data_IF_809254874610
#
_entry.id   IF_809254874610
#
_cell.length_a   1.000
_cell.length_b   1.000
_cell.length_c   1.000
_cell.angle_alpha   90.00
_cell.angle_beta   90.00
_cell.angle_gamma   90.00
#
_symmetry.space_group_name_H-M   'P 1'
#
loop_
_entity.id
_entity.type
_entity.pdbx_description
1 polymer ?
#
# COMPACT_ATOMS: atom_id res chain seq x y z
N UNK A 1 18.70 15.04 -0.08
CA UNK A 1 19.12 13.75 -0.65
C UNK A 1 18.66 12.88 -1.98
N UNK A 2 17.41 13.37 -1.96
CA UNK A 2 16.89 12.92 -3.97
C UNK A 2 18.18 12.94 -4.84
N UNK A 3 18.68 14.07 -5.08
CA UNK A 3 19.64 14.95 -6.05
C UNK A 3 21.23 14.27 -5.91
N UNK A 4 21.10 13.17 -4.61
CA UNK A 4 22.91 12.87 -4.75
C UNK A 4 22.67 11.07 -4.91
N UNK A 5 21.37 10.74 -5.12
CA UNK A 5 20.80 9.32 -5.93
C UNK A 5 21.47 9.33 -7.58
N UNK A 6 21.94 8.14 -7.36
CA UNK A 6 22.77 7.98 -9.11
C UNK A 6 21.37 6.99 -8.98
N UNK A 7 20.83 6.50 -10.15
CA UNK A 7 19.98 5.51 -10.35
C UNK A 7 20.85 4.89 -12.13
N UNK A 8 20.81 3.72 -12.02
CA UNK A 8 20.86 3.15 -13.38
C UNK A 8 19.67 3.43 -14.58
N UNK A 9 20.42 3.61 -15.40
CA UNK A 9 19.44 4.14 -16.42
C UNK A 9 18.73 3.02 -17.40
N UNK A 10 20.08 1.77 -17.07
CA UNK A 10 19.05 0.34 -17.11
C UNK A 10 18.36 -0.27 -16.69
N UNK A 11 17.93 0.24 -15.66
CA UNK A 11 17.19 -0.42 -14.68
C UNK A 11 16.06 0.07 -14.16
N UNK A 12 15.15 -0.63 -13.98
CA UNK A 12 13.76 0.21 -13.56
C UNK A 12 13.38 0.34 -11.80
N UNK A 13 13.05 0.99 -11.18
CA UNK A 13 12.90 0.72 -9.83
C UNK A 13 11.60 1.74 -9.54
N UNK A 14 11.23 0.70 -8.50
CA UNK A 14 9.94 1.22 -7.51
C UNK A 14 10.38 1.96 -6.42
N UNK A 15 10.13 3.27 -6.34
CA UNK A 15 10.54 4.31 -5.25
C UNK A 15 9.28 4.85 -4.46
N UNK A 16 9.23 4.23 -2.86
CA UNK A 16 8.41 4.46 -2.27
C UNK A 16 8.36 5.84 -1.18
N UNK A 17 7.60 6.83 -1.25
CA UNK A 17 7.38 7.63 0.55
C UNK A 17 6.39 7.38 1.02
N UNK A 18 6.83 7.92 2.64
CA UNK A 18 5.81 7.44 3.42
C UNK A 18 6.23 6.44 4.31
N UNK A 19 6.75 5.30 4.08
CA UNK A 19 7.30 4.05 4.39
C UNK A 19 7.33 4.17 6.72
N UNK A 20 8.10 5.52 6.87
CA UNK A 20 7.82 5.65 8.39
C UNK A 20 7.45 7.11 8.86
N UNK A 21 6.37 7.76 7.59
CA UNK A 21 5.53 9.28 7.93
C UNK A 21 4.22 9.28 6.45
N UNK A 22 4.01 9.70 6.98
CA UNK A 22 2.97 9.88 6.04
C UNK A 22 3.05 11.19 4.43
N UNK A 23 2.95 10.38 3.33
CA UNK A 23 3.62 11.33 2.20
C UNK A 23 2.58 12.55 2.21
N UNK A 24 1.51 12.48 2.05
CA UNK A 24 0.84 14.06 2.12
C UNK A 24 0.00 14.94 3.25
N UNK A 25 0.24 14.06 4.63
CA UNK A 25 -0.33 14.65 5.76
C UNK A 25 -0.01 16.07 5.98
N UNK A 26 1.25 16.86 5.49
CA UNK A 26 1.75 17.71 5.53
C UNK A 26 1.78 18.75 4.58
N UNK A 27 1.16 18.34 3.47
CA UNK A 27 1.34 18.48 2.43
C UNK A 27 2.54 19.28 1.66
N UNK A 28 2.53 20.13 0.90
CA UNK A 28 3.93 20.53 0.57
C UNK A 28 5.33 21.52 0.70
N UNK A 29 4.53 21.74 2.55
CA UNK A 29 5.54 22.09 3.66
C UNK A 29 6.96 21.67 2.72
N UNK A 30 7.75 22.65 2.74
CA UNK A 30 9.15 23.37 2.56
C UNK A 30 9.49 22.72 0.66
N UNK A 31 8.16 22.45 -0.06
CA UNK A 31 8.25 22.23 -0.81
C UNK A 31 9.05 20.16 -0.97
N UNK A 32 8.54 19.70 -0.43
CA UNK A 32 9.09 18.59 -0.02
C UNK A 32 8.48 17.30 -1.48
N UNK A 33 7.09 17.51 -1.94
CA UNK A 33 6.22 17.34 -3.07
C UNK A 33 6.93 17.42 -4.24
N UNK A 34 7.05 19.03 -4.18
CA UNK A 34 7.61 19.39 -5.45
C UNK A 34 8.94 18.94 -5.75
N UNK A 35 9.91 19.03 -5.16
CA UNK A 35 11.19 17.76 -4.90
C UNK A 35 10.84 16.82 -5.38
N UNK A 36 10.35 15.97 -4.75
CA UNK A 36 10.03 14.48 -5.38
C UNK A 36 9.16 14.36 -6.83
N UNK A 37 8.11 14.94 -6.99
CA UNK A 37 7.44 15.23 -8.05
C UNK A 37 8.56 15.41 -9.50
N UNK A 38 9.56 16.49 -9.01
CA UNK A 38 10.63 16.94 -10.22
C UNK A 38 12.12 15.49 -9.99
N UNK A 39 12.01 14.81 -8.60
CA UNK A 39 13.00 13.57 -8.97
C UNK A 39 12.21 12.61 -10.07
N UNK A 40 10.92 12.34 -10.13
CA UNK A 40 10.29 11.40 -10.92
C UNK A 40 10.12 11.94 -12.35
N UNK A 41 10.29 13.26 -12.44
CA UNK A 41 10.14 13.61 -14.21
C UNK A 41 10.97 13.63 -14.41
N UNK A 42 12.68 13.57 -13.93
CA UNK A 42 13.65 13.56 -14.70
C UNK A 42 14.28 12.14 -14.72
N UNK A 43 13.45 11.22 -13.75
CA UNK A 43 13.94 9.64 -14.30
C UNK A 43 12.53 8.78 -14.48
N UNK A 44 12.46 9.05 -15.86
CA UNK A 44 11.54 8.16 -16.40
C UNK A 44 11.52 6.60 -16.29
N UNK A 45 12.53 5.66 -15.64
CA UNK A 45 12.80 4.38 -15.48
C UNK A 45 12.35 4.32 -13.84
N UNK A 46 11.61 5.12 -13.72
CA UNK A 46 11.11 4.74 -12.35
C UNK A 46 9.86 4.95 -12.02
N UNK A 47 9.51 4.11 -11.31
CA UNK A 47 7.65 4.33 -10.76
C UNK A 47 7.57 4.79 -9.25
N UNK A 48 7.27 6.02 -9.05
CA UNK A 48 7.20 7.27 -8.00
C UNK A 48 5.92 6.92 -7.05
N UNK A 49 5.62 6.17 -5.45
CA UNK A 49 4.55 5.78 -4.93
C UNK A 49 4.36 7.11 -3.80
N UNK A 50 3.46 7.61 -3.99
CA UNK A 50 3.04 8.61 -2.50
C UNK A 50 2.48 7.63 -1.14
N UNK A 51 2.47 7.27 -0.55
CA UNK A 51 1.84 6.46 0.11
C UNK A 51 1.41 7.17 1.54
N UNK A 52 -0.22 7.20 1.76
CA UNK A 52 -0.88 7.95 2.95
C UNK A 52 -1.89 7.24 3.54
N UNK A 53 -2.26 7.66 4.57
CA UNK A 53 -3.60 7.61 5.54
C UNK A 53 -3.95 9.19 5.37
N UNK A 54 -3.81 9.65 4.71
CA UNK A 54 -4.19 11.51 4.97
C UNK A 54 -5.47 11.41 3.74
N UNK A 55 -6.66 12.96 4.17
CA UNK A 55 -7.53 12.89 3.28
C UNK A 55 -7.01 14.52 2.41
N UNK A 56 -5.24 14.77 2.34
CA UNK A 56 -5.12 15.85 2.40
C UNK A 56 -4.04 15.95 0.59
N UNK A 57 -4.91 15.71 -0.28
CA UNK A 57 -4.55 15.82 -1.74
C UNK A 57 -5.25 17.12 -2.29
N UNK A 58 -4.85 18.23 -1.86
CA UNK A 58 -5.38 19.54 -2.60
C UNK A 58 -4.26 20.19 -3.31
N UNK A 59 -2.97 19.46 -2.86
CA UNK A 59 -1.70 19.93 -3.71
C UNK A 59 -1.42 19.69 -4.99
N UNK A 60 -1.99 17.81 -4.75
CA UNK A 60 -1.75 16.91 -5.86
C UNK A 60 -2.43 17.31 -6.94
N UNK A 61 -3.72 17.66 -6.29
CA UNK A 61 -4.97 18.34 -7.59
C UNK A 61 -4.79 19.69 -8.70
N UNK A 62 -3.68 20.02 -7.91
CA UNK A 62 -3.40 21.82 -8.25
C UNK A 62 -1.95 21.42 -8.74
N UNK A 63 -1.36 20.26 -9.03
CA UNK A 63 -0.13 20.50 -9.13
C UNK A 63 -0.17 19.39 -10.98
N UNK A 64 0.55 20.05 -11.75
CA UNK A 64 1.23 18.96 -12.74
C UNK A 64 1.67 18.08 -12.33
N UNK A 65 1.27 17.01 -12.23
CA UNK A 65 1.69 15.40 -11.73
C UNK A 65 2.46 14.45 -12.87
N UNK A 66 3.61 14.04 -12.57
CA UNK A 66 4.06 13.42 -13.88
C UNK A 66 3.62 11.79 -13.60
N UNK A 67 3.26 11.40 -15.13
CA UNK A 67 2.47 9.67 -15.50
C UNK A 67 3.67 8.79 -14.39
N UNK A 68 4.91 9.07 -14.27
CA UNK A 68 5.48 7.64 -13.53
C UNK A 68 4.92 8.10 -11.76
N UNK A 69 4.02 8.82 -11.07
CA UNK A 69 3.99 8.80 -10.14
C UNK A 69 2.44 7.98 -10.09
N UNK A 70 2.24 7.69 -8.77
CA UNK A 70 1.09 7.04 -8.24
C UNK A 70 0.83 7.57 -6.26
N UNK A 71 -0.72 7.55 -6.20
CA UNK A 71 -0.96 7.73 -4.97
C UNK A 71 -1.15 6.22 -4.18
N UNK A 72 -0.96 6.12 -3.01
CA UNK A 72 -1.62 4.72 -2.83
C UNK A 72 -2.39 5.32 -0.95
N UNK A 73 -3.35 4.51 -0.78
CA UNK A 73 -3.61 4.49 0.73
C UNK A 73 -3.56 3.42 0.85
N UNK A 74 -3.26 3.58 2.84
CA UNK A 74 -3.88 2.35 3.52
C UNK A 74 -4.83 2.06 3.70
N UNK A 75 -5.40 1.09 4.15
CA UNK A 75 -7.20 0.94 4.44
C UNK A 75 -7.04 -0.23 5.83
N UNK A 76 -7.67 -0.02 6.42
CA UNK A 76 -8.44 -0.72 7.57
C UNK A 76 -9.79 -0.46 7.82
N UNK A 77 -10.38 -1.81 8.51
CA UNK A 77 -12.15 -0.98 8.38
C UNK A 77 -11.62 -0.10 9.72
N UNK A 78 -12.82 0.70 9.38
CA UNK A 78 -13.17 2.38 10.47
C UNK A 78 -12.98 1.74 11.85
N UNK A 79 -13.44 0.90 12.52
CA UNK A 79 -13.35 0.15 13.74
C UNK A 79 -11.63 0.17 13.83
N UNK A 80 -10.67 -0.34 13.42
CA UNK A 80 -9.10 -0.65 13.55
C UNK A 80 -9.12 1.09 13.14
N UNK A 81 -9.14 1.79 12.37
CA UNK A 81 -8.41 2.78 12.03
C UNK A 81 -9.17 4.02 13.62
N UNK A 82 -10.14 3.69 14.11
CA UNK A 82 -10.81 5.04 15.41
C UNK A 82 -9.92 4.39 16.63
N UNK A 83 -9.31 3.10 16.50
CA UNK A 83 -8.68 2.73 17.57
C UNK A 83 -7.31 2.84 17.65
N UNK A 84 -7.17 2.16 16.28
CA UNK A 84 -5.15 2.30 16.61
C UNK A 84 -4.68 3.37 15.59
N UNK A 85 -5.34 4.10 14.60
CA UNK A 85 -4.81 4.78 13.55
C UNK A 85 -5.07 7.11 13.95
N UNK A 86 -4.85 7.13 15.38
CA UNK A 86 -5.11 8.46 15.50
C UNK A 86 -4.81 9.32 14.60
N UNK A 87 -5.63 10.34 14.59
CA UNK A 87 -4.95 11.40 13.99
C UNK A 87 -4.88 11.40 12.17
N UNK A 88 -5.12 10.21 11.37
CA UNK A 88 -5.35 9.55 9.96
C UNK A 88 -7.11 9.93 9.60
N UNK A 89 -7.04 10.32 8.28
CA UNK A 89 -8.39 10.26 7.71
C UNK A 89 -9.57 8.85 8.14
N UNK A 90 -10.63 9.22 7.58
CA UNK A 90 -11.22 7.46 8.25
C UNK A 90 -11.47 7.06 6.56
N UNK A 91 -11.94 5.54 6.81
CA UNK A 91 -11.84 4.88 5.53
C UNK A 91 -12.65 5.72 4.39
N UNK A 92 -13.52 5.92 4.63
CA UNK A 92 -14.51 7.13 3.51
C UNK A 92 -13.85 8.25 2.91
N UNK A 93 -12.92 8.77 4.11
CA UNK A 93 -12.21 10.44 3.65
C UNK A 93 -11.34 9.66 2.76
N UNK A 94 -10.37 8.83 2.90
CA UNK A 94 -9.39 7.89 2.28
C UNK A 94 -9.67 7.53 0.58
N UNK A 95 -10.85 6.83 0.49
CA UNK A 95 -11.73 6.29 -0.71
C UNK A 95 -12.09 7.16 -1.36
N UNK A 96 -12.76 8.45 -0.90
CA UNK A 96 -12.89 10.03 -1.47
C UNK A 96 -11.69 10.67 -2.05
N UNK A 97 -10.52 10.43 -1.29
CA UNK A 97 -9.71 11.37 -2.01
C UNK A 97 -8.92 10.54 -2.74
N UNK A 98 -9.19 8.97 -3.31
CA UNK A 98 -8.35 8.04 -3.86
C UNK A 98 -9.22 8.04 -5.10
N UNK A 99 -10.38 8.23 -4.97
CA UNK A 99 -11.66 8.63 -6.59
C UNK A 99 -11.37 10.14 -6.83
N UNK A 100 -11.32 11.30 -6.19
CA UNK A 100 -10.67 12.71 -6.60
C UNK A 100 -9.23 12.34 -7.43
N UNK A 101 -8.43 11.78 -6.67
CA UNK A 101 -6.96 11.88 -7.63
C UNK A 101 -6.97 10.83 -8.99
N UNK A 102 -7.67 9.99 -8.88
CA UNK A 102 -8.24 8.97 -10.01
C UNK A 102 -9.09 9.87 -11.39
N UNK A 103 -10.17 10.44 -10.67
CA UNK A 103 -10.83 11.15 -11.77
C UNK A 103 -9.89 12.31 -12.50
N UNK A 104 -8.54 12.47 -11.44
CA UNK A 104 -7.75 13.90 -12.35
C UNK A 104 -6.66 13.04 -13.04
N UNK A 105 -6.84 11.69 -13.73
CA UNK A 105 -6.16 10.67 -14.34
C UNK A 105 -4.37 10.13 -13.48
N UNK A 106 -4.63 10.49 -11.97
CA UNK A 106 -3.26 9.70 -11.46
C UNK A 106 -3.81 8.57 -11.13
N UNK A 107 -3.07 7.23 -11.21
CA UNK A 107 -3.38 6.19 -10.77
C UNK A 107 -3.10 6.00 -9.33
N UNK A 108 -4.19 5.31 -8.37
CA UNK A 108 -4.12 4.98 -7.21
C UNK A 108 -3.37 3.52 -6.88
N UNK A 109 -3.02 3.32 -5.39
CA UNK A 109 -2.82 2.16 -4.95
C UNK A 109 -3.44 1.97 -3.67
N UNK A 110 -3.78 0.17 -3.37
CA UNK A 110 -4.50 0.54 -1.88
C UNK A 110 -3.12 -0.43 -1.45
N UNK A 111 -2.78 -0.84 0.21
CA UNK A 111 -1.96 -1.38 0.92
C UNK A 111 -3.20 -1.94 1.86
N UNK A 112 -3.73 -2.94 2.22
CA UNK A 112 -4.17 -3.77 3.17
C UNK A 112 -2.54 -4.28 4.05
N UNK A 113 -2.32 -3.16 4.56
CA UNK A 113 -1.44 -3.45 5.51
C UNK A 113 -1.53 -2.70 6.75
N UNK A 114 -1.51 -3.26 8.05
CA UNK A 114 -1.70 -5.16 8.37
C UNK A 114 -3.40 -5.18 7.84
N UNK A 115 -3.29 -6.01 7.24
CA UNK A 115 -4.80 -6.89 7.52
C UNK A 115 -4.64 -7.59 9.18
N UNK A 116 -5.67 -7.34 9.81
CA UNK A 116 -6.08 -7.18 11.13
C UNK A 116 -7.04 -8.24 11.48
N UNK A 117 -6.55 -9.74 12.59
CA UNK A 117 -7.60 -11.14 12.65
C UNK A 117 -8.12 -10.30 13.90
N UNK A 118 -9.57 -10.63 13.47
CA UNK A 118 -10.26 -10.22 14.62
C UNK A 118 -11.61 -10.96 14.34
N UNK A 119 -12.73 -10.58 15.52
CA UNK A 119 -14.17 -11.15 15.35
C UNK A 119 -14.64 -10.19 14.22
N UNK A 120 -15.30 -10.93 13.18
CA UNK A 120 -16.06 -9.82 12.30
C UNK A 120 -14.96 -9.48 11.21
N UNK A 121 -13.33 -9.47 11.17
CA UNK A 121 -12.60 -9.01 10.16
C UNK A 121 -13.37 -9.29 8.77
N UNK A 122 -13.46 -10.54 8.27
CA UNK A 122 -14.15 -10.94 7.37
C UNK A 122 -14.85 -9.87 6.87
N UNK A 123 -16.04 -9.70 7.31
CA UNK A 123 -17.44 -8.70 6.32
C UNK A 123 -16.49 -7.07 6.46
N UNK A 124 -15.74 -6.84 7.27
CA UNK A 124 -15.59 -5.43 7.41
C UNK A 124 -14.51 -5.46 6.35
N UNK A 125 -13.23 -6.22 6.04
CA UNK A 125 -12.49 -6.07 4.78
C UNK A 125 -13.24 -6.60 3.62
N UNK A 126 -14.54 -7.31 3.64
CA UNK A 126 -15.53 -6.94 2.62
C UNK A 126 -16.10 -6.31 2.21
N UNK A 127 -16.40 -5.89 3.02
CA UNK A 127 -17.25 -4.25 2.78
C UNK A 127 -16.61 -3.45 2.21
N UNK A 128 -15.38 -2.87 2.62
CA UNK A 128 -14.35 -2.07 1.80
C UNK A 128 -13.77 -2.48 0.52
N UNK A 129 -14.03 -3.91 0.27
CA UNK A 129 -13.58 -4.50 -0.57
C UNK A 129 -14.52 -4.17 -1.80
N UNK A 130 -15.53 -4.63 -1.95
CA UNK A 130 -16.60 -3.98 -2.69
C UNK A 130 -17.23 -2.70 -2.64
N UNK A 131 -16.89 -1.55 -1.70
CA UNK A 131 -16.24 -0.30 -2.49
C UNK A 131 -15.64 0.13 -3.08
N UNK A 132 -14.46 -0.45 -3.47
CA UNK A 132 -13.04 -0.39 -4.09
C UNK A 132 -13.76 -0.80 -5.19
N UNK A 133 -14.65 -1.92 -5.54
CA UNK A 133 -15.55 -2.78 -6.84
C UNK A 133 -16.38 -1.50 -7.19
N UNK A 134 -16.47 -1.00 -6.45
CA UNK A 134 -17.82 0.00 -7.25
C UNK A 134 -17.28 1.45 -7.35
N UNK A 135 -16.09 1.93 -7.01
CA UNK A 135 -16.16 3.52 -7.16
C UNK A 135 -14.62 3.11 -8.01
N UNK A 136 -13.53 1.91 -8.69
CA UNK A 136 -12.90 2.09 -9.46
C UNK A 136 -12.72 1.00 -9.94
N UNK A 137 -12.43 1.31 -11.84
CA UNK A 137 -11.91 0.22 -12.80
C UNK A 137 -10.47 -0.24 -12.60
N UNK A 138 -9.95 -1.56 -12.53
CA UNK A 138 -9.09 -2.17 -12.52
C UNK A 138 -7.67 -1.01 -13.21
N UNK A 139 -7.13 -0.38 -14.76
CA UNK A 139 -6.98 0.31 -15.08
C UNK A 139 -6.69 1.72 -14.36
N UNK A 140 -7.38 1.72 -13.21
CA UNK A 140 -6.95 3.40 -12.49
C UNK A 140 -6.18 2.80 -11.11
N UNK A 141 -6.29 1.19 -10.98
CA UNK A 141 -5.20 0.86 -9.69
C UNK A 141 -4.08 0.30 -10.07
N UNK A 142 -2.91 1.29 -9.55
CA UNK A 142 -1.21 0.49 -10.03
C UNK A 142 -1.38 -0.82 -9.33
N UNK A 143 -1.83 -0.68 -7.87
CA UNK A 143 -1.29 -2.14 -7.46
C UNK A 143 -2.10 -2.44 -5.81
N UNK A 144 -2.43 -3.77 -5.44
CA UNK A 144 -2.70 -3.97 -4.11
C UNK A 144 -1.96 -5.20 -3.34
N UNK A 145 -1.59 -3.98 -2.03
CA UNK A 145 -0.57 -5.07 -1.21
C UNK A 145 -1.32 -5.70 0.17
N UNK A 146 -1.18 -6.43 0.45
CA UNK A 146 -1.22 -7.08 1.75
C UNK A 146 -0.29 -7.19 2.34
N UNK A 147 -0.41 -7.12 3.95
CA UNK A 147 0.80 -7.77 4.63
C UNK A 147 0.04 -7.96 6.20
N UNK A 148 0.33 -8.61 7.01
CA UNK A 148 -0.37 -8.97 8.44
C UNK A 148 0.90 -8.33 9.33
N UNK A 149 0.26 -7.98 10.41
CA UNK A 149 0.94 -7.77 11.72
C UNK A 149 2.26 -8.38 11.89
N UNK A 150 3.22 -7.58 11.96
CA UNK A 150 4.83 -8.18 12.24
C UNK A 150 5.31 -7.18 13.28
N UNK A 151 6.00 -7.61 13.85
CA UNK A 151 6.70 -6.64 14.93
C UNK A 151 8.30 -7.57 14.98
N UNK A 152 9.13 -6.54 14.99
CA UNK A 152 10.62 -6.65 15.74
C UNK A 152 10.49 -7.22 17.24
N UNK A 153 11.04 -8.02 17.80
CA UNK A 153 10.88 -8.70 19.07
C UNK A 153 10.91 -7.28 20.74
N UNK A 154 11.88 -6.54 19.97
CA UNK A 154 12.63 -5.53 20.55
C UNK A 154 11.62 -4.46 20.54
N UNK A 155 10.72 -4.30 19.63
CA UNK A 155 9.99 -2.88 19.38
C UNK A 155 8.33 -3.50 20.35
N UNK A 156 8.30 -4.90 20.21
CA UNK A 156 7.50 -5.45 21.42
C UNK A 156 7.51 -4.66 23.03
N UNK A 157 8.43 -4.77 23.33
CA UNK A 157 8.99 -4.87 24.44
C UNK A 157 8.94 -3.18 24.55
N UNK A 158 9.09 -2.29 23.63
CA UNK A 158 9.34 -0.83 24.17
C UNK A 158 7.89 -0.62 24.06
N UNK A 159 7.34 -1.11 23.38
CA UNK A 159 5.76 -0.72 23.09
C UNK A 159 4.89 -0.96 24.55
N UNK A 160 5.48 -2.44 24.88
CA UNK A 160 4.68 -2.62 26.10
C UNK A 160 5.27 -1.49 27.55
N UNK A 161 6.42 -1.24 27.42
CA UNK A 161 7.11 -0.54 28.36
C UNK A 161 6.34 0.85 28.16
N UNK A 162 6.04 1.51 27.14
CA UNK A 162 5.46 2.71 26.74
C UNK A 162 3.77 2.85 27.49
N UNK A 163 3.40 1.82 27.80
CA UNK A 163 2.12 1.93 28.57
C UNK A 163 0.94 2.29 27.27
N UNK A 164 1.05 2.23 25.82
CA UNK A 164 0.29 2.63 25.01
C UNK A 164 -1.10 1.39 25.33
N UNK A 165 -2.30 2.42 25.32
CA UNK A 165 -3.23 1.94 25.16
C UNK A 165 -3.92 1.61 23.67
N UNK A 166 -3.39 0.18 23.28
CA UNK A 166 -3.81 -0.49 21.99
C UNK A 166 -3.95 -2.25 22.39
N UNK A 167 -4.83 -2.54 21.84
CA UNK A 167 -5.48 -3.84 21.50
C UNK A 167 -4.72 -4.70 20.26
N UNK A 168 -3.50 -4.15 19.45
CA UNK A 168 -3.04 -4.42 19.03
C UNK A 168 -1.71 -5.50 19.23
N UNK A 169 -1.29 -5.40 20.99
CA UNK A 169 -0.62 -6.20 21.71
C UNK A 169 -1.07 -7.20 22.28
N UNK A 170 -2.58 -7.47 22.35
CA UNK A 170 -3.11 -8.10 22.75
C UNK A 170 -3.40 -9.78 22.17
N UNK A 171 -3.18 -9.72 20.73
CA UNK A 171 -3.17 -10.69 19.63
C UNK A 171 -2.28 -11.69 19.55
N UNK A 172 -2.74 -12.83 19.23
CA UNK A 172 -1.80 -13.94 19.95
C UNK A 172 -1.17 -13.96 18.22
N UNK A 173 0.57 -14.05 18.59
CA UNK A 173 1.51 -13.77 17.77
C UNK A 173 2.27 -14.92 18.02
N UNK A 174 3.02 -15.38 17.04
CA UNK A 174 3.94 -16.53 16.63
C UNK A 174 5.16 -16.22 16.44
N UNK A 175 6.17 -16.69 16.72
CA UNK A 175 7.64 -16.41 16.30
C UNK A 175 7.47 -16.54 14.69
N UNK A 176 8.26 -16.02 13.53
CA UNK A 176 7.85 -15.67 12.45
C UNK A 176 9.09 -15.23 12.41
N UNK A 177 10.46 -16.15 11.63
CA UNK A 177 12.08 -15.80 11.30
C UNK A 177 12.35 -14.70 12.30
N UNK A 178 12.58 -14.84 13.43
CA UNK A 178 12.96 -13.45 14.45
C UNK A 178 12.01 -12.40 14.74
N UNK A 179 10.83 -12.48 14.22
CA UNK A 179 9.68 -11.81 14.07
C UNK A 179 8.51 -11.98 14.92
N UNK A 180 7.75 -11.13 15.51
CA UNK A 180 6.68 -11.85 15.78
C UNK A 180 5.18 -11.50 15.19
N UNK A 181 4.85 -12.14 14.44
CA UNK A 181 3.74 -12.18 13.80
C UNK A 181 2.19 -13.35 14.07
N UNK A 182 1.22 -13.46 12.85
CA UNK A 182 0.39 -14.26 12.96
C UNK A 182 0.68 -15.89 12.46
N UNK A 183 0.59 -16.84 13.15
CA UNK A 183 0.88 -18.16 12.99
C UNK A 183 0.19 -18.47 11.24
N UNK A 184 1.05 -19.06 10.97
CA UNK A 184 0.87 -19.67 9.44
C UNK A 184 -0.39 -19.95 8.77
N UNK A 185 -1.34 -20.55 9.73
CA UNK A 185 -2.77 -21.20 9.42
C UNK A 185 -3.50 -19.18 9.27
N UNK A 186 -3.36 -18.58 10.14
CA UNK A 186 -4.18 -17.67 10.38
C UNK A 186 -3.49 -16.89 8.94
N UNK A 187 -2.49 -16.50 9.14
CA UNK A 187 -1.95 -15.72 7.51
C UNK A 187 -2.89 -16.46 6.42
N UNK A 188 -2.63 -18.02 5.89
CA UNK A 188 -3.85 -18.49 5.08
C UNK A 188 -4.86 -17.86 4.84
N UNK A 189 -5.82 -18.03 6.22
CA UNK A 189 -7.20 -17.39 6.75
C UNK A 189 -7.58 -16.14 6.15
N UNK A 190 -6.80 -15.61 6.31
CA UNK A 190 -6.88 -13.93 6.17
C UNK A 190 -6.49 -13.12 4.99
N UNK A 191 -5.35 -13.86 4.49
CA UNK A 191 -4.93 -13.36 2.92
C UNK A 191 -5.88 -13.89 1.85
N UNK A 192 -5.92 -14.96 2.32
CA UNK A 192 -7.02 -15.95 1.25
C UNK A 192 -8.13 -15.05 1.04
N UNK A 193 -9.17 -15.04 2.55
CA UNK A 193 -10.02 -14.45 2.83
C UNK A 193 -10.01 -12.96 1.12
N UNK A 194 -9.35 -12.26 2.11
CA UNK A 194 -8.76 -11.02 1.58
C UNK A 194 -8.97 -11.21 -0.22
N UNK A 195 -8.03 -12.08 -0.59
CA UNK A 195 -7.10 -11.95 -2.13
C UNK A 195 -8.66 -12.63 -2.49
N UNK A 196 -9.50 -13.53 -2.07
CA UNK A 196 -10.38 -13.81 -2.85
C UNK A 196 -11.52 -13.10 -2.98
N UNK A 197 -11.76 -12.38 -2.19
CA UNK A 197 -12.73 -10.88 -2.50
C UNK A 197 -12.78 -10.35 -3.34
N UNK A 198 -11.12 -10.30 -3.58
CA UNK A 198 -10.69 -9.41 -5.01
C UNK A 198 -10.62 -10.25 -6.48
N UNK A 199 -11.15 -11.41 -6.54
CA UNK A 199 -11.48 -12.07 -8.10
C UNK A 199 -11.60 -11.76 -9.03
N UNK A 200 -12.51 -10.55 -8.81
CA UNK A 200 -12.73 -9.91 -10.20
C UNK A 200 -11.62 -8.97 -10.83
N UNK A 201 -10.51 -8.61 -10.25
CA UNK A 201 -9.74 -7.96 -10.69
C UNK A 201 -8.02 -8.99 -10.56
N UNK A 202 -7.72 -10.14 -10.50
CA UNK A 202 -6.80 -10.84 -10.30
C UNK A 202 -5.67 -10.92 -11.47
N UNK A 203 -6.62 -10.49 -12.98
CA UNK A 203 -5.53 -11.13 -13.67
C UNK A 203 -5.46 -9.74 -14.69
N UNK A 204 -6.10 -8.13 -13.76
CA UNK A 204 -5.99 -7.14 -14.08
C UNK A 204 -5.38 -6.08 -13.22
N UNK A 205 -4.68 -6.30 -12.08
CA UNK A 205 -4.56 -5.36 -11.11
C UNK A 205 -3.14 -6.13 -10.73
N UNK A 206 -2.24 -5.73 -10.44
CA UNK A 206 -0.80 -6.23 -10.00
C UNK A 206 -0.91 -6.42 -8.13
N UNK A 207 -0.99 -7.48 -7.71
CA UNK A 207 -0.97 -8.34 -6.36
C UNK A 207 -0.18 -8.49 -5.85
N UNK A 208 0.48 -8.29 -4.44
CA UNK A 208 1.52 -8.67 -3.68
C UNK A 208 1.75 -8.95 -2.06
N UNK A 209 1.97 -10.05 -1.68
CA UNK A 209 2.35 -9.62 -0.08
C UNK A 209 3.47 -9.37 -0.16
N UNK A 210 3.67 -7.83 1.38
CA UNK A 210 4.27 -7.00 1.70
C UNK A 210 4.86 -8.05 3.31
N UNK A 211 6.28 -8.27 3.10
CA UNK A 211 7.31 -8.94 4.13
C UNK A 211 6.99 -10.15 4.28
N UNK A 212 6.49 -10.72 3.66
CA UNK A 212 5.74 -12.22 3.39
C UNK A 212 7.18 -13.05 3.16
N UNK A 213 6.94 -14.41 3.49
CA UNK A 213 7.97 -15.95 3.46
C UNK A 213 7.31 -16.08 2.12
N UNK A 214 8.03 -17.40 1.05
CA UNK A 214 7.74 -17.63 0.06
C UNK A 214 6.91 -18.75 0.30
N UNK A 215 6.52 -19.35 1.74
CA UNK A 215 5.89 -20.09 1.54
C UNK A 215 4.07 -19.96 1.39
N UNK A 216 4.26 -18.15 2.16
CA UNK A 216 2.72 -17.81 2.38
C UNK A 216 2.66 -17.54 0.97
N UNK A 217 3.27 -16.80 0.12
CA UNK A 217 2.96 -16.75 -1.26
C UNK A 217 2.38 -17.71 -2.06
N UNK A 218 3.08 -18.73 -1.98
CA UNK A 218 2.71 -19.97 -2.76
C UNK A 218 1.42 -20.62 -2.06
N UNK A 219 1.04 -20.09 -0.98
CA UNK A 219 -0.38 -20.68 -0.33
C UNK A 219 -1.47 -20.01 -0.33
N UNK A 220 -0.91 -18.48 -0.90
CA UNK A 220 -2.20 -17.39 -1.39
C UNK A 220 -2.34 -17.29 -2.45
N UNK A 221 -1.00 -17.20 -4.05
CA UNK A 221 -1.13 -17.18 -4.83
C UNK A 221 -0.90 -18.66 -5.92
N UNK A 222 -0.11 -19.14 -5.09
CA UNK A 222 0.64 -20.43 -6.07
C UNK A 222 1.72 -20.40 -6.90
N UNK A 223 2.40 -19.11 -6.65
CA UNK A 223 3.78 -18.75 -6.79
C UNK A 223 4.11 -17.38 -5.99
N UNK A 224 5.72 -17.93 -6.42
CA UNK A 224 6.15 -16.41 -5.66
C UNK A 224 7.52 -15.84 -6.51
N UNK A 225 7.69 -14.99 -6.45
CA UNK A 225 8.85 -14.53 -7.18
C UNK A 225 10.53 -14.86 -6.43
N UNK A 226 11.23 -15.83 -7.19
CA UNK A 226 12.35 -15.94 -6.63
C UNK A 226 13.87 -15.17 -6.39
N UNK A 227 13.64 -13.89 -7.04
CA UNK A 227 14.39 -12.86 -6.26
C UNK A 227 13.49 -11.77 -6.18
N UNK A 228 14.32 -10.04 -5.41
CA UNK A 228 13.59 -8.78 -5.95
C UNK A 228 13.11 -8.60 -7.13
N UNK A 229 14.40 -8.76 -8.38
CA UNK A 229 14.50 -8.43 -9.29
C UNK A 229 13.79 -8.95 -10.51
N UNK A 230 13.46 -9.70 -10.34
CA UNK A 230 12.29 -10.38 -11.14
C UNK A 230 10.97 -9.92 -10.35
N UNK A 231 10.53 -9.54 -9.20
CA UNK A 231 9.40 -9.06 -8.40
C UNK A 231 9.50 -7.60 -8.74
N UNK A 232 10.37 -6.89 -8.60
CA UNK A 232 10.25 -5.70 -9.18
C UNK A 232 10.31 -5.53 -10.42
N UNK A 233 10.66 -6.09 -11.47
CA UNK A 233 10.50 -6.20 -13.00
C UNK A 233 8.89 -6.36 -13.38
N UNK A 234 8.17 -7.15 -12.53
CA UNK A 234 7.11 -7.32 -12.86
C UNK A 234 5.93 -6.72 -11.87
N UNK A 235 6.30 -5.71 -11.17
CA UNK A 235 5.33 -4.72 -10.45
C UNK A 235 5.63 -3.53 -11.73
N UNK A 236 6.97 -3.43 -11.83
CA UNK A 236 7.26 -2.03 -12.33
C UNK A 236 6.19 -2.32 -13.96
N UNK A 237 6.89 -3.55 -14.64
CA UNK A 237 6.08 -3.39 -15.92
C UNK A 237 4.05 -3.55 -15.69
N UNK A 238 3.47 -4.10 -14.85
CA UNK A 238 2.24 -3.76 -14.42
C UNK A 238 1.83 -2.44 -14.46
N UNK A 239 3.06 -1.55 -13.27
CA UNK A 239 1.85 -0.36 -13.33
C UNK A 239 2.29 0.62 -14.46
N UNK A 240 3.49 0.69 -14.82
CA UNK A 240 4.02 0.77 -16.15
C UNK A 240 2.92 0.99 -17.30
N UNK A 241 2.55 -0.42 -17.46
CA UNK A 241 1.47 -0.49 -18.67
C UNK A 241 0.84 0.56 -18.46
N UNK A 242 -0.16 0.64 -17.65
CA UNK A 242 -1.37 1.32 -16.90
C UNK A 242 -1.31 2.70 -17.26
N UNK A 243 -0.07 3.33 -16.58
CA UNK A 243 0.15 4.93 -17.07
C UNK A 243 0.57 5.27 -18.42
N UNK A 244 0.82 4.13 -19.39
CA UNK A 244 0.68 4.73 -20.69
C UNK A 244 -0.63 4.74 -21.45
N UNK A 245 -1.45 3.82 -20.96
CA UNK A 245 -3.00 3.51 -21.63
C UNK A 245 -3.64 5.10 -21.23
N UNK A 246 -4.06 5.82 -20.65
CA UNK A 246 -4.29 7.07 -20.27
C UNK A 246 -3.98 8.29 -21.52
N UNK A 247 -3.77 7.41 -22.27
CA UNK A 247 -3.30 8.64 -23.53
C UNK A 247 -3.69 8.70 -24.63
N UNK A 248 -5.24 7.70 -24.82
CA UNK A 248 -5.90 7.89 -26.03
C UNK A 248 -7.48 7.81 -25.68
N UNK A 249 -8.24 9.01 -25.20
CA UNK A 249 -8.93 9.78 -25.35
C UNK A 249 -9.07 11.60 -25.26
#
# INVERSE_FOLDING_TARGET
KLNNITLDPNKNYHIGSGQSSDSLAMGNTGGVIDAQLDFARKNPNIIFEFKTKSKNIKYLLNTDVPKNVFVSWSLNPQIFIDNEEHGTASISQRLASARALSDNGILVGFHFHPIVFYNNYQKDYSDIIQNLRHMFRSDEIAMISMGTLTFIKSAIKKLRKAGLNTKVLQIPMSDAAGKSSYSLEIKKEIFNHVYNEFSFWHEKVFFYLCMEESIVWEMVFGSYYKNNELFESALFNSVYSKMNVTNTV
#
